data_IF_991641877008
#
_entry.id   IF_991641877008
#
_cell.length_a   1.000
_cell.length_b   1.000
_cell.length_c   1.000
_cell.angle_alpha   90.00
_cell.angle_beta   90.00
_cell.angle_gamma   90.00
#
_symmetry.space_group_name_H-M   'P 1'
#
loop_
_entity.id
_entity.type
_entity.pdbx_description
1 polymer ?
#
# COMPACT_ATOMS: atom_id res chain seq x y z
N UNK A 1 18.16 -4.19 15.35
CA UNK A 1 17.64 -5.49 14.48
C UNK A 1 17.38 -5.24 12.97
N UNK A 2 17.68 -6.45 12.13
CA UNK A 2 17.54 -6.46 10.97
C UNK A 2 16.59 -6.73 10.23
N UNK A 3 15.91 -5.40 9.38
CA UNK A 3 14.73 -5.28 8.88
C UNK A 3 14.72 -6.10 7.69
N UNK A 4 13.36 -7.50 8.30
CA UNK A 4 13.42 -8.56 7.14
C UNK A 4 11.70 -8.31 6.52
N UNK A 5 11.35 -9.40 5.80
CA UNK A 5 9.75 -9.29 4.95
C UNK A 5 9.63 -10.71 5.54
N UNK A 6 7.86 -11.28 6.35
CA UNK A 6 7.56 -12.15 6.18
C UNK A 6 7.04 -12.85 5.22
N UNK A 7 7.56 -14.25 4.57
CA UNK A 7 6.70 -14.76 3.58
C UNK A 7 6.45 -16.10 3.78
N UNK A 8 6.19 -17.00 2.65
CA UNK A 8 6.21 -18.22 2.55
C UNK A 8 6.72 -18.55 1.61
N UNK A 9 7.12 -20.19 2.29
CA UNK A 9 6.83 -21.28 1.10
C UNK A 9 6.51 -22.65 1.20
N UNK A 10 7.03 -23.14 -0.03
CA UNK A 10 6.24 -25.30 0.14
C UNK A 10 7.83 -25.23 0.75
N UNK A 11 7.29 -25.89 1.97
CA UNK A 11 8.33 -27.39 2.17
C UNK A 11 9.02 -28.25 1.58
N UNK A 12 7.95 -28.73 0.41
CA UNK A 12 8.21 -29.70 -0.52
C UNK A 12 9.22 -29.40 -1.70
N UNK A 13 9.08 -28.56 -2.54
CA UNK A 13 9.72 -27.90 -3.92
C UNK A 13 10.45 -26.45 -3.43
N UNK A 14 9.92 -25.49 -2.03
CA UNK A 14 11.22 -24.45 -2.08
C UNK A 14 9.79 -23.07 -2.98
N UNK A 15 9.03 -23.47 -3.44
CA UNK A 15 8.44 -22.52 -4.74
C UNK A 15 7.67 -21.51 -3.67
N UNK A 16 7.44 -20.09 -4.00
CA UNK A 16 7.28 -18.94 -3.19
C UNK A 16 5.90 -18.50 -4.02
N UNK A 17 5.15 -19.55 -4.98
CA UNK A 17 4.31 -19.83 -5.42
C UNK A 17 3.09 -20.16 -4.72
N UNK A 18 2.79 -19.77 -3.53
CA UNK A 18 2.07 -20.29 -2.55
C UNK A 18 1.02 -19.19 -2.16
N UNK A 19 -0.05 -20.24 -1.78
CA UNK A 19 -1.19 -19.01 -1.03
C UNK A 19 -2.22 -19.19 0.40
N UNK A 20 -3.02 -18.61 0.78
CA UNK A 20 -4.18 -19.04 1.80
C UNK A 20 -5.64 -19.06 0.85
N UNK A 21 -6.67 -19.80 1.62
CA UNK A 21 -7.78 -19.13 1.13
C UNK A 21 -8.26 -17.77 2.14
N UNK A 22 -9.06 -17.20 1.99
CA UNK A 22 -9.31 -16.05 2.66
C UNK A 22 -11.07 -15.41 1.95
N UNK A 23 -11.57 -15.21 2.90
CA UNK A 23 -13.17 -14.99 2.66
C UNK A 23 -12.90 -13.26 2.96
N UNK A 24 -13.01 -12.69 1.64
CA UNK A 24 -13.63 -11.45 1.44
C UNK A 24 -14.74 -10.86 1.65
N UNK A 25 -15.50 -9.62 1.62
CA UNK A 25 -16.71 -9.35 1.65
C UNK A 25 -16.36 -8.38 1.23
N UNK A 26 -17.97 -7.60 0.84
CA UNK A 26 -17.90 -6.10 0.09
C UNK A 26 -18.53 -4.82 1.04
N UNK A 27 -17.64 -4.07 2.12
CA UNK A 27 -18.33 -3.05 2.56
C UNK A 27 -18.94 -2.14 1.53
N UNK A 28 -20.36 -1.63 2.28
CA UNK A 28 -21.43 -0.93 1.12
C UNK A 28 -21.03 0.29 1.53
N UNK A 29 -20.45 0.81 2.30
CA UNK A 29 -19.88 2.20 3.11
C UNK A 29 -19.11 2.47 2.38
N UNK A 30 -18.05 1.51 2.51
CA UNK A 30 -16.53 2.24 1.67
C UNK A 30 -16.68 1.99 0.14
N UNK A 31 -17.61 1.01 -0.28
CA UNK A 31 -17.71 0.25 -1.67
C UNK A 31 -16.19 -0.36 -2.10
N UNK A 32 -15.75 -1.04 -1.17
CA UNK A 32 -14.73 -1.79 -1.00
C UNK A 32 -14.23 -3.43 -0.92
N UNK A 33 -13.98 -4.15 -1.26
CA UNK A 33 -13.76 -5.32 -0.77
C UNK A 33 -13.02 -5.17 0.34
N UNK A 34 -13.45 -6.19 1.35
CA UNK A 34 -12.44 -6.03 2.57
C UNK A 34 -12.22 -7.60 3.04
N UNK A 35 -11.38 -8.02 3.31
CA UNK A 35 -10.94 -8.89 4.10
C UNK A 35 -11.86 -9.42 5.28
N UNK A 36 -12.54 -10.41 5.05
CA UNK A 36 -13.29 -10.64 6.46
C UNK A 36 -12.60 -11.85 7.31
N UNK A 37 -11.80 -12.61 6.63
CA UNK A 37 -10.93 -14.03 7.31
C UNK A 37 -10.37 -14.34 7.16
N UNK A 38 -9.16 -15.21 7.01
CA UNK A 38 -8.17 -15.83 6.73
C UNK A 38 -8.49 -17.29 7.32
N UNK A 39 -8.06 -18.52 6.39
CA UNK A 39 -8.80 -19.76 7.03
C UNK A 39 -7.23 -20.57 6.75
N UNK A 40 -7.08 -21.35 7.02
CA UNK A 40 -6.15 -22.34 7.20
C UNK A 40 -5.75 -23.60 6.30
N UNK A 41 -6.34 -23.57 4.94
CA UNK A 41 -6.30 -23.83 3.81
C UNK A 41 -4.79 -23.35 2.63
N UNK A 42 -3.90 -23.51 3.03
CA UNK A 42 -2.29 -23.53 2.91
C UNK A 42 -2.21 -24.41 1.49
N UNK A 43 -2.10 -23.35 0.44
CA UNK A 43 -1.52 -24.35 -0.83
C UNK A 43 -0.24 -23.96 -1.41
N UNK A 44 0.72 -24.70 -2.31
CA UNK A 44 1.43 -24.55 -3.40
C UNK A 44 0.78 -24.65 -4.71
N UNK A 45 0.98 -23.58 -5.67
CA UNK A 45 0.46 -23.70 -6.87
C UNK A 45 1.12 -24.77 -7.78
N UNK A 46 2.20 -25.40 -7.72
CA UNK A 46 3.03 -27.16 -8.06
C UNK A 46 2.72 -27.99 -7.22
N UNK A 47 2.56 -28.03 -5.78
CA UNK A 47 2.55 -29.19 -4.79
C UNK A 47 0.73 -29.71 -4.44
N UNK A 48 -0.10 -28.87 -4.62
CA UNK A 48 -1.28 -28.72 -3.87
C UNK A 48 -1.30 -28.40 -2.09
N UNK A 49 -2.39 -28.88 -1.79
CA UNK A 49 -2.43 -28.66 -0.46
C UNK A 49 -1.40 -28.63 0.64
N UNK A 50 -0.55 -28.15 1.29
CA UNK A 50 0.60 -27.99 1.65
C UNK A 50 0.32 -26.96 2.67
N UNK A 51 1.09 -27.61 4.24
CA UNK A 51 1.16 -26.62 5.57
C UNK A 51 2.35 -25.57 4.83
N UNK A 52 2.29 -24.40 4.64
CA UNK A 52 3.76 -23.42 4.12
C UNK A 52 4.65 -23.06 5.72
N UNK A 53 5.90 -22.98 5.04
CA UNK A 53 6.73 -22.67 5.91
C UNK A 53 6.99 -21.00 5.83
N UNK A 54 6.42 -20.66 7.28
CA UNK A 54 6.70 -18.97 7.16
C UNK A 54 8.36 -18.92 7.33
N UNK A 55 8.91 -17.98 6.45
CA UNK A 55 10.28 -17.75 6.84
C UNK A 55 10.29 -15.84 7.08
N UNK A 56 11.70 -15.27 7.15
CA UNK A 56 11.81 -14.13 7.28
C UNK A 56 12.69 -13.79 6.21
N UNK A 57 12.41 -13.49 5.04
CA UNK A 57 13.37 -12.55 3.98
C UNK A 57 14.56 -11.35 5.05
N UNK A 58 15.68 -12.08 4.32
CA UNK A 58 17.17 -10.74 5.57
C UNK A 58 17.89 -10.75 4.69
N UNK A 59 17.69 -10.96 3.10
CA UNK A 59 18.97 -11.10 2.02
C UNK A 59 18.71 -9.29 2.23
N UNK A 60 19.60 -8.73 1.91
CA UNK A 60 19.89 -7.03 1.84
C UNK A 60 19.24 -6.81 0.28
N UNK A 61 19.94 -7.61 -0.60
CA UNK A 61 19.60 -7.30 -1.90
C UNK A 61 17.91 -7.29 -1.99
N UNK A 62 17.54 -8.63 -1.84
CA UNK A 62 15.62 -9.16 -2.24
C UNK A 62 15.05 -7.77 -1.23
N UNK A 63 15.76 -7.31 -0.01
CA UNK A 63 15.04 -6.42 0.89
C UNK A 63 15.24 -5.28 0.18
N UNK A 64 16.18 -4.86 -0.32
CA UNK A 64 16.11 -3.54 -1.44
C UNK A 64 14.78 -3.63 -2.87
N UNK A 65 14.27 -4.63 -3.22
CA UNK A 65 13.95 -4.89 -4.43
C UNK A 65 12.41 -4.55 -3.82
N UNK A 66 12.50 -5.47 -3.06
CA UNK A 66 10.71 -5.53 -2.10
C UNK A 66 10.52 -3.70 -2.11
N UNK A 67 11.39 -3.43 -0.94
CA UNK A 67 11.24 -1.54 -1.24
C UNK A 67 11.08 -0.72 -1.96
N UNK A 68 11.55 -1.00 -3.14
CA UNK A 68 11.62 -0.57 -4.67
C UNK A 68 10.08 -0.69 -5.51
N UNK A 69 10.05 -2.08 -5.11
CA UNK A 69 8.37 -2.15 -5.48
C UNK A 69 7.17 -1.97 -4.74
N UNK A 70 7.31 -1.47 -3.26
CA UNK A 70 6.23 -0.64 -2.53
C UNK A 70 6.44 0.72 -3.08
N UNK A 71 7.58 1.13 -3.17
CA UNK A 71 7.62 2.45 -3.07
C UNK A 71 7.40 2.85 -4.23
N UNK A 72 7.52 1.85 -5.74
CA UNK A 72 6.54 2.09 -6.96
C UNK A 72 4.89 2.41 -7.01
N UNK A 73 4.83 1.11 -6.52
CA UNK A 73 3.34 1.06 -6.35
C UNK A 73 2.33 2.18 -5.57
N UNK A 74 2.74 2.82 -4.22
CA UNK A 74 2.48 3.97 -3.98
C UNK A 74 2.81 5.36 -4.40
N UNK A 75 3.98 5.63 -5.34
CA UNK A 75 3.65 6.45 -6.38
C UNK A 75 2.42 6.01 -7.56
N UNK A 76 2.50 5.14 -7.80
CA UNK A 76 1.52 4.61 -8.74
C UNK A 76 -0.10 5.35 -8.10
N UNK A 77 -0.20 4.79 -6.80
CA UNK A 77 -1.51 4.81 -6.01
C UNK A 77 -1.95 6.25 -5.68
N UNK A 78 -0.73 7.48 -5.75
CA UNK A 78 -0.76 8.22 -5.42
C UNK A 78 -1.03 9.23 -6.37
N UNK A 79 -0.57 9.12 -7.84
CA UNK A 79 -0.22 9.51 -8.75
C UNK A 79 -1.75 10.69 -9.47
N UNK A 80 -2.73 9.72 -9.29
CA UNK A 80 -4.00 10.45 -9.50
C UNK A 80 -4.19 11.79 -8.67
N UNK A 81 -4.15 11.34 -7.52
CA UNK A 81 -4.16 12.59 -6.06
C UNK A 81 -3.93 13.72 -6.22
N UNK A 82 -2.32 13.56 -6.44
CA UNK A 82 -1.36 14.30 -6.76
C UNK A 82 -1.82 15.33 -8.08
N UNK A 83 -2.52 15.15 -8.91
CA UNK A 83 -2.54 15.64 -10.24
C UNK A 83 -3.91 16.39 -9.87
N UNK A 84 -5.03 15.38 -9.12
CA UNK A 84 -6.53 16.68 -9.13
C UNK A 84 -6.26 17.27 -7.81
N UNK A 85 -5.31 17.30 -7.23
CA UNK A 85 -4.46 18.63 -6.30
C UNK A 85 -4.19 19.39 -6.78
N UNK A 86 -3.34 19.20 -7.59
CA UNK A 86 -2.60 20.51 -8.90
C UNK A 86 -3.45 20.96 -9.52
N UNK A 87 -4.44 20.56 -10.13
CA UNK A 87 -5.36 20.77 -11.19
C UNK A 87 -6.37 22.20 -10.26
N UNK A 88 -6.62 21.87 -8.77
CA UNK A 88 -7.42 22.25 -8.01
C UNK A 88 -6.60 23.64 -7.80
N UNK A 89 -5.21 23.29 -7.69
CA UNK A 89 -4.65 24.88 -6.84
C UNK A 89 -4.46 25.72 -8.21
N UNK A 90 -4.34 25.17 -9.57
CA UNK A 90 -4.11 25.71 -10.80
C UNK A 90 -5.35 26.97 -11.37
N UNK A 91 -6.59 26.02 -10.96
CA UNK A 91 -7.52 26.65 -11.11
C UNK A 91 -7.61 27.34 -9.81
N UNK A 92 -7.80 27.06 -8.31
CA UNK A 92 -7.80 28.71 -7.22
C UNK A 92 -6.57 29.69 -7.37
N UNK A 93 -5.42 29.78 -8.05
CA UNK A 93 -4.53 30.68 -8.45
C UNK A 93 -4.83 31.56 -9.70
N UNK A 94 -5.90 30.58 -10.89
CA UNK A 94 -6.05 31.56 -12.20
C UNK A 94 -7.11 32.11 -11.86
N UNK A 95 -7.71 32.27 -10.93
CA UNK A 95 -9.07 32.59 -10.62
C UNK A 95 -8.76 33.71 -9.30
N UNK A 96 -7.49 34.39 -9.68
CA UNK A 96 -7.01 35.41 -8.51
C UNK A 96 -7.52 36.47 -9.19
N UNK A 97 -8.43 37.16 -9.56
CA UNK A 97 -8.44 38.49 -9.29
C UNK A 97 -10.17 38.97 -8.70
N UNK A 98 -9.45 39.79 -7.38
CA UNK A 98 -10.06 40.86 -6.31
C UNK A 98 -11.11 40.66 -5.37
N UNK A 99 -11.53 39.37 -5.25
CA UNK A 99 -12.82 39.23 -4.44
C UNK A 99 -13.14 37.71 -3.06
N UNK A 100 -12.46 37.08 -3.98
CA UNK A 100 -13.29 35.28 -3.09
C UNK A 100 -11.53 35.04 -1.90
N UNK A 101 -11.92 35.32 -0.37
CA UNK A 101 -11.44 35.01 0.46
C UNK A 101 -10.38 33.80 0.62
N UNK A 102 -9.23 34.23 1.16
CA UNK A 102 -8.25 33.44 1.26
C UNK A 102 -8.41 31.13 1.39
N UNK A 103 -9.79 31.11 1.70
CA UNK A 103 -10.19 29.77 2.21
C UNK A 103 -10.49 28.69 0.67
N UNK A 104 -10.61 29.46 -0.29
CA UNK A 104 -10.74 28.57 -1.20
C UNK A 104 -8.91 27.85 -1.99
N UNK A 105 -7.82 28.48 -1.70
CA UNK A 105 -6.77 28.62 -1.94
C UNK A 105 -6.07 27.82 -0.76
N UNK A 106 -6.37 27.99 0.40
CA UNK A 106 -5.70 27.43 1.76
C UNK A 106 -6.07 25.88 1.71
N UNK A 107 -8.08 25.67 1.33
CA UNK A 107 -8.56 24.55 1.06
C UNK A 107 -7.50 23.60 -0.31
N UNK A 108 -6.95 23.76 -1.79
CA UNK A 108 -6.45 23.60 -2.31
C UNK A 108 -4.92 23.27 -1.51
N UNK A 109 -4.19 23.94 -1.38
CA UNK A 109 -2.91 23.92 -1.06
C UNK A 109 -2.71 22.75 0.54
N UNK A 110 -4.13 22.51 1.08
CA UNK A 110 -4.05 21.62 2.19
C UNK A 110 -4.24 19.78 1.33
N UNK A 111 -5.29 20.27 0.41
CA UNK A 111 -5.78 19.13 -0.47
C UNK A 111 -3.87 18.63 -0.98
N UNK A 112 -3.47 19.51 -1.32
CA UNK A 112 -2.00 19.22 -2.46
C UNK A 112 -1.17 18.92 -1.07
N UNK A 113 -0.69 19.44 -0.15
CA UNK A 113 -0.23 18.47 1.10
C UNK A 113 -0.76 17.40 2.02
N UNK A 114 -1.69 17.18 1.76
CA UNK A 114 -2.60 15.91 2.03
C UNK A 114 -1.84 14.57 0.89
N UNK A 115 -2.09 14.83 -0.22
CA UNK A 115 -1.59 14.39 -1.78
C UNK A 115 -0.16 14.09 -1.17
N UNK A 116 0.73 14.49 -1.05
CA UNK A 116 1.88 14.71 -0.70
C UNK A 116 2.51 14.09 0.13
N UNK A 117 1.89 14.34 1.29
CA UNK A 117 2.24 13.40 2.75
C UNK A 117 1.63 11.75 1.83
N UNK A 118 0.12 11.31 1.28
CA UNK A 118 0.30 10.26 1.23
C UNK A 118 1.27 9.98 0.22
N UNK A 119 1.91 10.53 -1.00
CA UNK A 119 3.04 9.90 -1.50
C UNK A 119 4.58 9.47 -1.13
N UNK A 120 4.81 10.09 -0.09
CA UNK A 120 6.01 9.92 0.54
C UNK A 120 5.52 8.38 1.21
N UNK A 121 6.82 7.71 0.52
CA UNK A 121 7.08 6.13 1.65
C UNK A 121 6.90 6.67 2.89
N UNK A 122 6.15 6.05 3.82
CA UNK A 122 6.49 5.60 5.20
C UNK A 122 7.31 5.13 5.24
N UNK A 123 8.19 5.68 5.73
CA UNK A 123 9.40 5.41 6.88
C UNK A 123 9.36 4.82 7.73
N UNK A 124 9.03 3.63 8.04
CA UNK A 124 8.71 3.20 9.35
C UNK A 124 7.56 3.06 9.87
N UNK A 125 6.87 2.28 10.21
CA UNK A 125 6.15 2.08 10.91
C UNK A 125 6.91 0.52 12.14
N UNK A 126 7.51 0.61 13.28
CA UNK A 126 7.94 0.25 13.95
C UNK A 126 6.66 -1.01 14.66
N UNK A 127 6.95 -2.20 14.10
CA UNK A 127 5.74 -3.30 14.86
C UNK A 127 5.88 -3.41 16.27
N UNK A 128 5.12 -3.10 16.68
CA UNK A 128 4.80 -3.85 18.11
C UNK A 128 4.38 -5.14 17.84
N UNK A 129 4.90 -6.48 18.05
CA UNK A 129 3.93 -7.75 18.23
C UNK A 129 3.99 -7.52 20.15
N UNK A 130 3.04 -8.22 20.18
CA UNK A 130 2.59 -8.79 21.44
C UNK A 130 3.48 -9.94 22.16
#
# INVERSE_FOLDING_TARGET
>A
MTRGYLAYRCPHCGSDRCGNDANAGWDVVTQQSILLGEFDNQWCNDCGDVPLEEYTITDPVEIARIDAARADLTAKEAGPLLLAAADRLLVAVGDFPVSRGNGQLNQAIAQLLAAIAAARPTSQVEGTIP
#
